data_IF_302365982684
#
_entry.id   IF_302365982684
#
_cell.length_a   1.000
_cell.length_b   1.000
_cell.length_c   1.000
_cell.angle_alpha   90.00
_cell.angle_beta   90.00
_cell.angle_gamma   90.00
#
_symmetry.space_group_name_H-M   'P 1'
#
loop_
_entity.id
_entity.type
_entity.pdbx_description
1 polymer ?
#
# COMPACT_ATOMS: atom_id res chain seq x y z
N UNK A 1 5.57 -5.60 -29.06
CA UNK A 1 6.93 -6.30 -28.86
C UNK A 1 7.83 -5.59 -28.16
N UNK A 2 8.42 -4.20 -28.54
CA UNK A 2 9.21 -3.25 -27.78
C UNK A 2 9.43 -3.43 -26.33
N UNK A 3 8.28 -3.35 -26.01
CA UNK A 3 7.76 -2.91 -24.48
C UNK A 3 8.06 -4.24 -23.45
N UNK A 4 7.77 -5.54 -24.22
CA UNK A 4 8.14 -6.79 -23.80
C UNK A 4 9.42 -7.33 -23.75
N UNK A 5 10.49 -6.68 -25.17
CA UNK A 5 11.71 -6.95 -25.51
C UNK A 5 12.42 -5.78 -24.28
N UNK A 6 12.19 -4.68 -23.71
CA UNK A 6 13.01 -4.04 -23.11
C UNK A 6 12.28 -3.73 -21.44
N UNK A 7 11.88 -4.35 -21.26
CA UNK A 7 10.72 -4.63 -19.56
C UNK A 7 10.09 -3.41 -19.18
N UNK A 8 9.64 -2.65 -20.52
CA UNK A 8 8.93 -1.51 -19.93
C UNK A 8 7.49 -1.73 -19.10
N UNK A 9 7.05 -0.59 -18.83
CA UNK A 9 5.57 -0.76 -18.30
C UNK A 9 4.94 -0.87 -19.68
N UNK A 10 3.74 -1.83 -19.28
CA UNK A 10 2.72 -1.57 -20.26
C UNK A 10 1.61 -1.44 -20.11
N UNK A 11 0.63 -0.33 -20.84
CA UNK A 11 -1.03 -0.26 -20.33
C UNK A 11 -1.85 -0.41 -21.17
N UNK A 12 -2.44 -1.44 -21.34
CA UNK A 12 -3.57 -1.39 -22.41
C UNK A 12 -4.68 -0.71 -21.87
N UNK A 13 -5.62 0.09 -22.88
CA UNK A 13 -6.56 0.71 -22.22
C UNK A 13 -7.63 -0.30 -23.25
N UNK A 14 -8.99 0.32 -22.73
CA UNK A 14 -10.13 -0.36 -23.59
C UNK A 14 -9.92 -1.77 -23.49
N UNK A 15 -9.88 -2.47 -22.77
CA UNK A 15 -9.65 -3.98 -22.91
C UNK A 15 -11.32 -4.78 -22.23
N UNK A 16 -11.69 -5.15 -23.89
CA UNK A 16 -12.95 -6.08 -23.30
C UNK A 16 -12.68 -7.63 -23.42
N UNK A 17 -11.72 -7.94 -23.88
CA UNK A 17 -11.18 -9.33 -24.06
C UNK A 17 -10.00 -9.56 -23.79
N UNK A 18 -9.08 -10.43 -22.67
CA UNK A 18 -7.34 -10.83 -22.76
C UNK A 18 -7.49 -12.06 -24.44
N UNK A 19 -6.75 -11.50 -25.31
CA UNK A 19 -6.30 -12.08 -26.44
C UNK A 19 -5.51 -13.27 -25.49
N UNK A 20 -5.28 -14.39 -26.51
CA UNK A 20 -4.80 -15.66 -26.00
C UNK A 20 -3.14 -15.15 -26.80
N UNK A 21 -2.84 -14.47 -27.24
CA UNK A 21 -1.45 -14.20 -27.04
C UNK A 21 -0.45 -13.54 -26.28
N UNK A 22 -1.47 -12.93 -25.47
CA UNK A 22 -0.83 -12.59 -24.10
C UNK A 22 -0.94 -13.07 -22.95
N UNK A 23 -1.24 -14.47 -22.97
CA UNK A 23 -1.77 -15.65 -21.68
C UNK A 23 0.03 -15.50 -21.30
N UNK A 24 0.85 -15.98 -22.32
CA UNK A 24 1.98 -16.48 -21.87
C UNK A 24 2.96 -15.40 -21.17
N UNK A 25 2.81 -14.22 -21.65
CA UNK A 25 3.24 -13.39 -20.82
C UNK A 25 2.73 -12.89 -19.69
N UNK A 26 1.13 -13.41 -19.17
CA UNK A 26 0.86 -13.16 -18.24
C UNK A 26 1.32 -14.00 -17.21
N UNK A 27 0.87 -15.21 -17.58
CA UNK A 27 1.05 -16.15 -16.43
C UNK A 27 3.15 -15.98 -15.79
N UNK A 28 3.53 -15.67 -16.68
CA UNK A 28 5.23 -15.51 -16.50
C UNK A 28 5.73 -16.37 -17.11
N UNK A 29 5.21 -16.75 -18.21
CA UNK A 29 5.69 -18.53 -18.83
C UNK A 29 6.78 -17.30 -19.75
N UNK A 30 8.40 -17.04 -19.35
CA UNK A 30 9.22 -16.25 -20.07
C UNK A 30 10.51 -17.29 -19.88
N UNK A 31 10.84 -17.59 -21.05
CA UNK A 31 12.26 -18.26 -20.77
C UNK A 31 13.51 -17.24 -20.66
N UNK A 32 13.91 -17.38 -19.59
CA UNK A 32 15.14 -16.53 -19.03
C UNK A 32 15.97 -16.23 -20.26
N UNK A 33 15.92 -14.97 -20.33
CA UNK A 33 16.99 -14.27 -21.55
C UNK A 33 17.44 -13.06 -20.73
N UNK A 34 18.89 -13.09 -20.19
CA UNK A 34 19.71 -11.95 -19.74
C UNK A 34 18.97 -11.14 -19.10
N UNK A 35 18.54 -11.59 -17.58
CA UNK A 35 18.83 -10.59 -16.33
C UNK A 35 18.35 -9.55 -16.12
N UNK A 36 17.01 -9.16 -17.58
CA UNK A 36 16.36 -7.69 -17.16
C UNK A 36 15.34 -7.92 -17.92
N UNK A 37 13.88 -8.23 -17.41
CA UNK A 37 12.55 -8.49 -18.21
C UNK A 37 11.67 -8.42 -16.70
N UNK A 38 11.54 -6.98 -16.09
CA UNK A 38 10.31 -6.95 -14.77
C UNK A 38 9.47 -6.07 -15.57
N UNK A 39 8.71 -6.98 -16.65
CA UNK A 39 8.03 -6.40 -17.86
C UNK A 39 6.25 -6.14 -16.96
N UNK A 40 6.03 -5.26 -16.74
CA UNK A 40 4.74 -4.99 -15.93
C UNK A 40 3.48 -4.63 -17.05
N UNK A 41 2.51 -5.59 -17.35
CA UNK A 41 1.19 -5.31 -17.65
C UNK A 41 -0.09 -4.95 -16.93
N UNK A 42 -0.51 -3.80 -17.29
CA UNK A 42 -2.07 -3.44 -16.95
C UNK A 42 -3.23 -3.50 -17.76
N UNK A 43 -4.11 -3.92 -17.75
CA UNK A 43 -5.27 -4.14 -18.46
C UNK A 43 -6.05 -3.14 -18.01
N UNK A 44 -6.78 -2.00 -18.28
CA UNK A 44 -7.79 -0.91 -17.76
C UNK A 44 -9.42 -1.08 -18.92
N UNK A 45 -10.42 -1.46 -18.19
CA UNK A 45 -11.41 -1.40 -19.34
C UNK A 45 -12.50 -0.34 -18.43
N UNK A 46 -13.08 0.16 -19.22
CA UNK A 46 -13.96 0.69 -19.11
C UNK A 46 -15.18 0.35 -18.56
N UNK A 47 -15.66 -0.92 -18.59
CA UNK A 47 -16.44 -1.95 -18.69
C UNK A 47 -16.01 -2.93 -17.54
N UNK A 48 -17.02 -3.69 -16.46
CA UNK A 48 -17.07 -5.00 -15.80
C UNK A 48 -16.38 -5.58 -16.65
N UNK A 49 -14.81 -6.18 -16.44
CA UNK A 49 -14.40 -7.32 -17.20
C UNK A 49 -14.90 -8.04 -16.82
N UNK A 50 -15.64 -8.85 -17.53
CA UNK A 50 -16.30 -10.33 -17.04
C UNK A 50 -15.00 -11.58 -16.64
N UNK A 51 -14.63 -11.10 -15.33
CA UNK A 51 -13.57 -12.60 -14.92
C UNK A 51 -14.35 -13.86 -14.89
N UNK A 52 -15.40 -13.77 -15.19
CA UNK A 52 -16.25 -15.17 -15.36
C UNK A 52 -15.48 -16.60 -15.48
N UNK A 53 -14.65 -16.22 -16.26
CA UNK A 53 -13.75 -17.66 -16.96
C UNK A 53 -12.41 -17.91 -15.74
N UNK A 54 -12.18 -18.97 -15.12
CA UNK A 54 -11.46 -19.12 -14.14
C UNK A 54 -9.90 -19.38 -14.68
N UNK A 55 -9.93 -19.45 -16.29
CA UNK A 55 -8.85 -19.16 -16.67
C UNK A 55 -8.45 -18.01 -16.46
N UNK A 56 -8.93 -16.94 -16.55
CA UNK A 56 -8.68 -15.44 -16.83
C UNK A 56 -8.15 -14.94 -15.02
N UNK A 57 -9.73 -15.26 -14.56
CA UNK A 57 -9.52 -14.69 -13.32
C UNK A 57 -7.99 -15.41 -12.35
N UNK A 58 -7.39 -16.93 -13.07
CA UNK A 58 -6.59 -17.45 -11.91
C UNK A 58 -4.97 -16.27 -12.43
N UNK A 59 -5.25 -16.12 -13.51
CA UNK A 59 -4.17 -14.67 -13.93
C UNK A 59 -3.75 -13.50 -14.20
N UNK A 60 -5.15 -12.92 -13.86
CA UNK A 60 -5.46 -11.64 -13.49
C UNK A 60 -5.59 -11.39 -12.37
N UNK A 61 -5.02 -9.85 -11.22
CA UNK A 61 -5.35 -9.54 -10.21
C UNK A 61 -6.44 -8.07 -10.47
N UNK A 62 -7.94 -8.63 -10.65
CA UNK A 62 -8.48 -7.23 -10.52
C UNK A 62 -8.61 -5.93 -9.82
N UNK A 63 -8.10 -4.87 -9.75
CA UNK A 63 -8.86 -3.83 -9.04
C UNK A 63 -9.71 -3.37 -9.72
N UNK A 64 -11.02 -2.87 -8.82
CA UNK A 64 -12.17 -2.55 -8.63
C UNK A 64 -12.51 -1.21 -8.77
N UNK A 65 -12.51 0.01 -9.34
CA UNK A 65 -12.71 1.40 -9.53
C UNK A 65 -13.92 1.81 -9.93
N UNK A 66 -14.92 1.07 -9.67
CA UNK A 66 -16.97 1.28 -9.58
C UNK A 66 -16.78 2.14 -8.09
N UNK A 67 -17.46 3.39 -8.27
CA UNK A 67 -17.79 3.89 -7.38
C UNK A 67 -19.08 3.01 -7.21
N UNK A 68 -19.53 2.98 -5.39
CA UNK A 68 -20.26 2.54 -5.37
C UNK A 68 -21.91 3.71 -4.92
N UNK A 69 -22.49 3.71 -4.39
CA UNK A 69 -23.09 4.15 -4.16
C UNK A 69 -23.28 4.80 -2.61
N UNK A 70 -22.40 3.83 -1.77
CA UNK A 70 -21.94 4.57 -0.83
C UNK A 70 -20.40 5.52 -0.26
N UNK A 71 -20.03 5.30 -1.58
CA UNK A 71 -18.50 5.81 -2.25
C UNK A 71 -19.32 7.59 -2.43
N UNK A 72 -19.92 7.70 -3.34
CA UNK A 72 -20.78 8.45 -3.95
C UNK A 72 -20.96 9.70 -2.50
N UNK A 73 -22.01 8.66 -1.90
CA UNK A 73 -22.62 9.41 -0.62
C UNK A 73 -21.63 10.40 0.51
N UNK A 74 -20.73 9.82 0.46
CA UNK A 74 -19.85 9.99 1.44
C UNK A 74 -19.10 11.29 0.92
N UNK A 75 -18.42 11.32 -0.84
CA UNK A 75 -18.06 12.29 -1.34
C UNK A 75 -19.27 13.35 -1.28
N UNK A 76 -20.38 13.55 -1.17
CA UNK A 76 -21.26 14.46 -1.37
C UNK A 76 -21.30 14.84 -0.05
N UNK A 77 -21.41 14.23 1.12
CA UNK A 77 -21.44 14.47 2.20
C UNK A 77 -20.28 15.54 2.36
N UNK A 78 -18.82 14.84 1.83
CA UNK A 78 -17.69 15.88 2.29
C UNK A 78 -17.67 17.26 1.64
N UNK A 79 -18.29 16.78 0.19
CA UNK A 79 -18.87 18.64 -0.85
C UNK A 79 -19.71 19.33 0.52
N UNK A 80 -20.93 19.00 1.25
CA UNK A 80 -21.41 19.93 1.55
C UNK A 80 -20.69 20.46 2.88
N UNK A 81 -20.06 19.29 3.66
CA UNK A 81 -19.44 19.78 4.59
C UNK A 81 -18.21 21.02 4.35
N UNK A 82 -17.40 20.42 3.59
CA UNK A 82 -16.61 21.85 2.70
C UNK A 82 -17.61 23.27 2.51
N UNK A 83 -18.68 23.03 2.14
CA UNK A 83 -19.44 24.52 2.11
C UNK A 83 -19.70 24.96 3.42
N UNK A 84 -20.48 24.20 4.18
CA UNK A 84 -21.38 24.09 5.39
C UNK A 84 -20.00 24.81 6.24
N UNK A 85 -19.50 24.06 6.21
CA UNK A 85 -18.12 23.96 7.86
C UNK A 85 -17.08 23.56 7.63
N UNK A 86 -16.16 24.41 6.34
CA UNK A 86 -14.61 24.05 6.19
C UNK A 86 -13.87 24.07 7.52
N UNK A 87 -14.34 24.58 8.94
CA UNK A 87 -12.98 24.18 9.66
C UNK A 87 -13.29 22.84 10.22
N UNK A 88 -14.33 22.40 9.98
CA UNK A 88 -14.43 20.81 10.32
C UNK A 88 -13.42 19.88 9.55
N UNK A 89 -13.15 20.06 7.98
CA UNK A 89 -12.76 19.82 6.94
C UNK A 89 -11.24 20.17 7.24
N UNK A 90 -10.54 21.20 7.72
CA UNK A 90 -9.56 21.37 8.26
C UNK A 90 -8.61 20.96 9.50
N UNK A 91 -9.72 20.69 10.41
CA UNK A 91 -9.08 19.72 11.62
C UNK A 91 -9.38 18.02 11.06
N UNK A 92 -10.16 17.95 10.34
CA UNK A 92 -10.01 16.47 9.51
C UNK A 92 -8.93 16.40 9.23
N UNK A 93 -8.35 17.56 8.40
CA UNK A 93 -6.83 17.22 7.26
C UNK A 93 -5.70 16.89 8.62
N UNK A 94 -6.11 17.88 9.80
CA UNK A 94 -4.96 18.33 10.70
C UNK A 94 -4.89 17.16 11.65
N UNK A 95 -5.90 15.72 11.95
CA UNK A 95 -6.10 14.98 12.80
C UNK A 95 -5.19 13.58 12.01
N UNK A 96 -6.03 13.44 10.44
CA UNK A 96 -5.76 12.21 9.39
C UNK A 96 -3.95 12.59 9.54
N UNK A 97 -3.33 13.74 9.39
CA UNK A 97 -1.65 14.25 9.38
C UNK A 97 -1.22 13.76 10.51
N UNK A 98 -1.52 14.31 11.78
CA UNK A 98 -0.87 13.58 13.20
C UNK A 98 -0.87 12.29 13.30
N UNK A 99 -2.39 11.44 12.66
CA UNK A 99 -2.15 10.13 13.19
C UNK A 99 -1.21 9.35 12.35
N UNK A 100 -0.94 10.37 10.75
CA UNK A 100 0.01 9.23 10.01
C UNK A 100 1.78 9.75 10.10
N UNK A 101 1.36 11.12 11.52
CA UNK A 101 3.21 11.11 11.54
C UNK A 101 3.25 10.23 12.91
N UNK A 102 2.74 9.78 13.82
CA UNK A 102 2.51 9.07 14.50
C UNK A 102 3.02 7.78 14.17
N UNK A 103 1.91 7.06 13.28
CA UNK A 103 2.03 6.17 12.44
C UNK A 103 3.81 5.74 12.13
N UNK A 104 4.05 6.78 11.55
CA UNK A 104 5.77 6.62 10.61
C UNK A 104 6.44 6.84 12.03
N UNK A 105 6.29 7.75 13.41
CA UNK A 105 7.58 7.76 14.51
C UNK A 105 7.24 5.94 14.94
N UNK A 106 5.67 5.54 15.29
CA UNK A 106 6.10 4.28 15.94
C UNK A 106 6.31 3.18 14.91
N UNK A 107 6.47 3.28 13.57
CA UNK A 107 7.31 2.16 12.79
C UNK A 107 9.14 2.25 13.07
N UNK A 108 9.50 4.32 12.84
CA UNK A 108 10.89 4.18 12.94
C UNK A 108 11.35 3.62 14.06
N UNK A 109 10.71 4.02 15.41
CA UNK A 109 10.56 3.39 16.94
C UNK A 109 10.88 2.10 16.51
N UNK A 110 10.05 1.10 15.77
CA UNK A 110 10.23 -0.50 15.87
C UNK A 110 11.39 -0.76 14.90
N UNK A 111 12.01 0.24 14.08
CA UNK A 111 13.04 -0.31 13.21
C UNK A 111 14.62 -0.05 14.16
N UNK A 112 14.44 0.79 14.55
CA UNK A 112 15.17 1.45 15.72
C UNK A 112 15.63 0.28 16.53
N UNK A 113 14.48 -0.22 17.25
CA UNK A 113 14.54 -1.46 18.22
C UNK A 113 14.97 -2.87 17.56
N UNK A 114 15.43 -3.10 16.29
CA UNK A 114 15.29 -4.02 15.37
C UNK A 114 16.86 -3.98 15.43
N UNK A 115 17.32 -3.05 15.10
CA UNK A 115 18.55 -2.30 14.35
C UNK A 115 19.70 -2.26 15.90
N UNK A 116 19.06 -2.10 16.96
CA UNK A 116 19.68 -1.93 18.30
C UNK A 116 20.12 -3.51 18.35
N UNK A 117 18.94 -4.43 18.17
CA UNK A 117 19.07 -5.55 18.65
C UNK A 117 19.60 -6.33 17.84
N UNK A 118 20.19 -6.26 16.24
CA UNK A 118 20.85 -6.72 15.17
C UNK A 118 21.80 -6.50 15.66
N UNK A 119 22.68 -5.12 16.12
CA UNK A 119 23.83 -4.57 16.31
C UNK A 119 24.29 -5.21 17.51
N UNK A 120 23.53 -5.50 18.53
CA UNK A 120 23.99 -5.86 19.72
C UNK A 120 25.17 -7.42 20.13
N UNK A 121 26.43 -6.82 20.21
CA UNK A 121 27.23 -8.03 20.86
C UNK A 121 27.84 -8.07 21.65
N UNK A 122 26.95 -9.28 22.52
CA UNK A 122 27.38 -9.56 23.45
C UNK A 122 26.06 -10.30 24.21
N UNK A 123 25.69 -10.25 25.73
CA UNK A 123 25.10 -10.51 26.60
C UNK A 123 24.15 -9.41 26.85
N UNK A 124 23.19 -9.02 26.16
CA UNK A 124 22.28 -8.36 25.92
C UNK A 124 21.34 -8.26 27.61
N UNK A 125 21.18 -8.86 28.29
CA UNK A 125 20.95 -8.40 29.43
C UNK A 125 22.15 -7.43 30.54
N UNK A 126 23.48 -7.36 29.97
CA UNK A 126 24.55 -6.86 30.79
C UNK A 126 24.71 -5.44 30.00
N UNK A 127 24.20 -4.65 29.02
CA UNK A 127 24.20 -4.12 28.19
C UNK A 127 23.31 -3.17 28.79
N UNK A 128 23.32 -2.10 29.77
CA UNK A 128 22.48 -1.10 30.35
C UNK A 128 22.09 0.23 29.69
N UNK A 129 22.95 0.11 28.42
CA UNK A 129 22.86 1.47 27.75
C UNK A 129 21.38 0.91 26.44
N UNK A 130 21.98 -0.26 25.89
CA UNK A 130 20.61 -0.55 25.11
C UNK A 130 19.39 -1.27 26.03
N UNK A 131 19.49 -1.61 27.48
CA UNK A 131 18.59 -2.43 27.73
C UNK A 131 17.64 -0.48 28.72
N UNK A 132 18.28 0.34 28.24
CA UNK A 132 17.39 1.78 28.68
C UNK A 132 17.03 2.40 27.40
N UNK A 133 17.43 2.64 26.43
CA UNK A 133 16.94 2.85 25.13
C UNK A 133 15.80 2.16 24.80
N UNK A 134 15.79 0.71 24.94
CA UNK A 134 14.63 -0.66 24.69
C UNK A 134 13.55 0.70 25.76
N UNK A 135 14.05 0.71 27.42
CA UNK A 135 12.42 0.84 27.57
C UNK A 135 12.18 1.91 27.72
N UNK A 136 12.71 3.08 27.38
CA UNK A 136 12.31 4.12 26.62
C UNK A 136 11.39 3.95 25.40
N UNK A 137 11.70 3.60 24.54
CA UNK A 137 11.58 3.21 22.94
C UNK A 137 10.12 2.33 23.45
N UNK A 138 9.76 1.82 24.05
CA UNK A 138 8.88 0.58 24.47
C UNK A 138 7.86 1.91 25.43
N UNK A 139 8.59 2.57 26.07
CA UNK A 139 7.31 3.37 26.38
C UNK A 139 6.40 4.49 26.00
N UNK A 140 7.60 5.04 24.41
CA UNK A 140 7.11 6.39 24.08
C UNK A 140 6.37 5.41 22.51
N UNK A 141 6.45 3.89 22.41
CA UNK A 141 5.58 3.05 21.33
C UNK A 141 4.40 2.72 22.13
N UNK A 142 4.24 2.45 23.40
CA UNK A 142 3.43 2.24 24.08
C UNK A 142 2.12 3.74 24.55
N UNK A 143 2.91 4.52 24.55
CA UNK A 143 2.13 6.36 24.43
C UNK A 143 1.65 6.69 23.25
N UNK A 144 2.37 6.59 22.02
CA UNK A 144 1.65 6.38 20.80
C UNK A 144 0.69 5.69 20.00
N UNK A 145 0.56 4.21 20.29
CA UNK A 145 -0.21 3.27 20.61
C UNK A 145 -1.66 3.82 21.45
N UNK A 146 -1.66 4.21 22.32
CA UNK A 146 -2.56 4.77 23.11
C UNK A 146 -3.43 5.70 22.78
N UNK A 147 -2.60 7.07 22.33
CA UNK A 147 -3.20 8.41 21.42
C UNK A 147 -3.53 7.32 19.95
N UNK A 148 -3.39 7.01 19.49
CA UNK A 148 -4.22 6.23 18.10
C UNK A 148 -4.85 5.50 17.99
N UNK A 149 -5.37 4.45 19.61
CA UNK A 149 -6.77 3.98 20.12
C UNK A 149 -7.77 5.12 20.76
N UNK A 150 -7.34 6.21 20.97
CA UNK A 150 -8.17 6.92 21.55
C UNK A 150 -8.70 8.24 20.14
N UNK A 151 -7.96 8.43 19.48
CA UNK A 151 -7.98 9.37 18.57
C UNK A 151 -8.74 8.18 17.35
N UNK A 152 -8.84 6.73 17.30
CA UNK A 152 -9.70 6.01 16.39
C UNK A 152 -11.28 5.95 16.39
#
# INVERSE_FOLDING_TARGET
DLAVRFGKKLIIQDVDSVEATVYPVLRGDKVQQDGRNSLRVYHVSRSALPLTEPHIAAVLCQVNFTTSAASLTQQLVQAALCQEKPQLEIRRGELLRREEELKMSLHQLQENVLQELANATGDILQNKELLASLNETKRSSSAISESLEESA
#
